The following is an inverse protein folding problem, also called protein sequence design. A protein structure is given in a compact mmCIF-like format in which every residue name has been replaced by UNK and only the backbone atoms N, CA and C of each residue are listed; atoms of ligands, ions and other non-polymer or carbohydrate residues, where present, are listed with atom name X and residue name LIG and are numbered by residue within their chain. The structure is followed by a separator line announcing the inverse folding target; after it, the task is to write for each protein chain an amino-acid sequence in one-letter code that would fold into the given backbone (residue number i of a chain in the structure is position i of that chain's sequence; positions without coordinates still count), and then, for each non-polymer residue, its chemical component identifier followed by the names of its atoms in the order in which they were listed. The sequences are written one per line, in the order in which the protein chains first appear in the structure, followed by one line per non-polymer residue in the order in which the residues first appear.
data_IF_560290908181
#
_entry.id   IF_560290908181
#
_cell.length_a   1.000
_cell.length_b   1.000
_cell.length_c   1.000
_cell.angle_alpha   90.00
_cell.angle_beta   90.00
_cell.angle_gamma   90.00
#
_symmetry.space_group_name_H-M   'P 1'
#
loop_
_entity.id
_entity.type
_entity.pdbx_description
1 polymer ?
#
# COMPACT_ATOMS: atom_id res chain seq x y z
N UNK A 1 -2.94 -3.74 -3.66
CA UNK A 1 -3.34 -2.60 -4.52
C UNK A 1 -2.96 -2.76 -5.79
N UNK A 2 -1.60 -3.44 -6.44
CA UNK A 2 -2.06 -3.78 -8.11
C UNK A 2 -3.21 -4.19 -8.93
N UNK A 3 -4.07 -5.04 -8.26
CA UNK A 3 -4.62 -5.48 -8.48
C UNK A 3 -6.02 -3.89 -9.05
N UNK A 4 -5.62 -3.00 -7.58
CA UNK A 4 -6.41 -1.68 -8.16
C UNK A 4 -5.82 -0.33 -9.29
N UNK A 5 -4.76 -0.75 -8.96
CA UNK A 5 -3.38 -0.14 -9.95
C UNK A 5 -4.20 -0.37 -11.26
N UNK A 6 -4.23 -1.43 -12.04
CA UNK A 6 -4.84 -2.00 -12.94
C UNK A 6 -6.22 -1.85 -13.38
N UNK A 7 -7.46 -1.52 -12.23
CA UNK A 7 -8.48 -1.24 -12.86
C UNK A 7 -8.64 0.43 -12.78
N UNK A 8 -7.25 1.53 -12.14
CA UNK A 8 -7.42 2.96 -12.28
C UNK A 8 -6.91 3.42 -13.75
N UNK A 9 -5.87 2.43 -14.09
CA UNK A 9 -5.63 2.49 -15.72
C UNK A 9 -6.93 1.92 -16.49
N UNK A 10 -7.73 1.48 -16.15
CA UNK A 10 -8.88 1.21 -17.62
C UNK A 10 -9.68 2.41 -16.95
N UNK A 11 -10.28 3.23 -16.23
CA UNK A 11 -10.80 4.39 -15.57
C UNK A 11 -10.26 5.42 -16.42
N UNK A 12 -8.80 5.65 -16.15
CA UNK A 12 -7.71 6.73 -17.28
C UNK A 12 -8.50 6.59 -18.52
N UNK A 13 -8.57 5.14 -18.93
CA UNK A 13 -8.56 4.82 -20.32
C UNK A 13 -10.18 4.95 -20.59
N UNK A 14 -11.09 4.87 -19.90
CA UNK A 14 -12.46 5.23 -20.46
C UNK A 14 -12.98 6.33 -20.99
N UNK A 15 -12.37 7.19 -20.09
CA UNK A 15 -12.40 8.51 -20.86
C UNK A 15 -13.98 9.37 -19.84
N UNK A 16 -13.27 9.66 -18.75
CA UNK A 16 -14.69 10.26 -17.58
C UNK A 16 -13.87 11.40 -16.71
N UNK A 17 -14.90 11.93 -16.28
CA UNK A 17 -15.17 13.83 -15.71
C UNK A 17 -13.62 13.55 -15.08
N UNK A 18 -13.45 12.76 -14.50
CA UNK A 18 -12.40 12.22 -13.19
C UNK A 18 -10.94 11.24 -13.48
N UNK A 19 -10.75 11.64 -15.40
CA UNK A 19 -9.49 10.45 -15.66
C UNK A 19 -8.11 11.40 -14.96
N UNK A 20 -8.21 12.89 -14.75
CA UNK A 20 -7.28 13.45 -13.81
C UNK A 20 -7.00 12.55 -12.27
N UNK A 21 -7.98 12.29 -11.87
CA UNK A 21 -8.06 11.92 -10.18
C UNK A 21 -8.01 10.46 -10.32
N UNK A 22 -8.16 9.68 -11.30
CA UNK A 22 -7.73 8.16 -11.70
C UNK A 22 -6.30 8.10 -12.02
N UNK A 23 -5.90 9.16 -12.70
CA UNK A 23 -4.34 8.92 -12.64
C UNK A 23 -3.01 9.51 -11.54
N UNK A 24 -4.12 10.50 -10.83
CA UNK A 24 -3.25 10.85 -9.96
C UNK A 24 -3.25 9.76 -8.72
N UNK A 25 -4.64 9.20 -8.61
CA UNK A 25 -4.45 7.65 -7.62
C UNK A 25 -4.04 6.42 -8.08
N UNK A 26 -3.40 7.01 -9.42
CA UNK A 26 -2.34 5.62 -10.22
C UNK A 26 -1.36 5.48 -9.59
N UNK A 27 -0.95 7.04 -9.62
CA UNK A 27 0.75 7.25 -9.71
C UNK A 27 1.37 6.98 -7.99
N UNK A 28 -0.33 7.34 -7.20
CA UNK A 28 0.83 7.55 -5.61
C UNK A 28 -0.24 6.18 -4.97
N UNK A 29 -0.93 5.15 -5.99
CA UNK A 29 -0.90 3.75 -5.52
C UNK A 29 0.63 3.08 -5.66
N UNK A 30 1.11 3.82 -7.25
CA UNK A 30 2.22 2.88 -7.96
C UNK A 30 3.35 3.38 -6.61
N UNK A 31 3.71 4.24 -5.98
CA UNK A 31 4.57 4.80 -5.23
C UNK A 31 4.46 4.34 -4.00
N UNK A 32 3.22 3.69 -3.52
CA UNK A 32 2.80 2.90 -2.31
C UNK A 32 3.11 1.94 -2.58
N UNK A 33 2.93 1.25 -3.86
CA UNK A 33 3.88 -0.39 -3.84
C UNK A 33 4.79 -0.45 -3.95
N UNK A 34 5.57 0.70 -4.62
CA UNK A 34 7.31 0.99 -4.09
C UNK A 34 7.59 0.88 -2.57
N UNK A 35 7.19 1.56 -1.79
CA UNK A 35 7.57 1.73 -0.71
C UNK A 35 7.57 0.18 -0.23
N UNK A 36 6.34 -0.32 -0.23
CA UNK A 36 6.15 -1.66 0.52
C UNK A 36 6.97 -2.40 -0.26
N UNK A 37 7.28 -2.70 -1.32
CA UNK A 37 8.25 -3.55 -1.77
C UNK A 37 9.29 -3.35 -1.13
N UNK A 38 10.05 -1.79 -1.10
CA UNK A 38 11.44 -1.55 -0.13
C UNK A 38 11.61 -1.93 1.39
N UNK A 39 10.30 -2.00 1.91
CA UNK A 39 10.14 -2.02 2.86
C UNK A 39 9.71 -3.95 3.47
N UNK A 40 9.65 -4.58 2.89
CA UNK A 40 9.52 -6.34 3.09
C UNK A 40 11.03 -6.56 3.38
N UNK A 41 11.93 -6.25 2.20
CA UNK A 41 13.40 -6.66 2.52
C UNK A 41 13.68 -6.24 4.13
N UNK A 42 13.65 -4.92 4.80
CA UNK A 42 13.94 -4.41 6.15
C UNK A 42 13.07 -5.06 7.11
N UNK A 43 12.11 -5.37 6.57
CA UNK A 43 10.93 -6.51 7.53
C UNK A 43 11.64 -7.84 7.84
N UNK A 44 11.69 -8.47 6.58
CA UNK A 44 12.48 -9.67 6.62
C UNK A 44 13.61 -9.71 7.74
N UNK A 45 14.76 -8.83 7.75
CA UNK A 45 15.68 -8.80 8.00
C UNK A 45 15.31 -8.67 9.77
N UNK A 46 15.08 -7.30 9.88
CA UNK A 46 14.54 -7.02 11.65
C UNK A 46 13.65 -8.37 11.83
N UNK A 47 12.74 -8.92 11.15
CA UNK A 47 12.07 -9.96 11.57
C UNK A 47 13.00 -11.32 11.77
N UNK A 48 14.07 -11.85 11.21
CA UNK A 48 14.96 -12.78 11.42
C UNK A 48 16.22 -12.16 12.70
N UNK A 49 16.49 -10.74 12.78
CA UNK A 49 17.25 -10.48 14.08
C UNK A 49 16.20 -10.39 15.49
N UNK A 50 15.21 -10.05 15.10
CA UNK A 50 14.35 -10.09 16.33
C UNK A 50 14.26 -11.84 16.70
N UNK A 51 13.94 -12.53 15.68
CA UNK A 51 13.68 -14.20 16.25
C UNK A 51 14.99 -14.34 17.02
N UNK A 52 16.62 -14.23 15.97
CA UNK A 52 17.32 -14.72 16.77
C UNK A 52 17.83 -14.02 18.09
N UNK A 53 17.68 -12.83 18.50
CA UNK A 53 18.13 -12.53 19.53
C UNK A 53 17.38 -13.06 20.96
N UNK A 54 15.90 -13.48 20.48
CA UNK A 54 14.81 -13.97 21.34
C UNK A 54 14.84 -15.49 21.78
N UNK A 55 15.50 -15.80 20.62
CA UNK A 55 16.09 -17.71 20.49
C UNK A 55 17.15 -17.66 21.50
N UNK A 56 17.84 -16.62 21.39
CA UNK A 56 19.45 -16.49 22.15
C UNK A 56 18.74 -16.55 23.47
N UNK A 57 18.07 -15.42 23.70
CA UNK A 57 17.79 -14.82 25.67
C UNK A 57 16.95 -16.37 26.33
N UNK A 58 15.76 -16.75 25.07
CA UNK A 58 15.14 -17.76 25.60
C UNK A 58 16.28 -19.18 25.77
N UNK A 59 17.07 -19.22 25.15
CA UNK A 59 17.74 -20.61 25.03
C UNK A 59 19.00 -20.38 26.48
N UNK A 60 19.14 -19.08 26.63
CA UNK A 60 19.99 -18.60 28.08
C UNK A 60 19.48 -18.76 29.15
N UNK A 61 18.27 -18.28 29.02
CA UNK A 61 17.12 -18.57 30.31
C UNK A 61 16.60 -20.30 30.24
N UNK A 62 16.31 -20.62 29.73
CA UNK A 62 16.14 -21.93 29.90
C UNK A 62 17.41 -23.24 30.05
N UNK A 63 18.37 -22.63 30.15
CA UNK A 63 19.89 -23.34 30.60
C UNK A 63 19.94 -22.94 32.06
N UNK A 64 19.84 -21.97 32.40
CA UNK A 64 19.46 -20.99 33.84
C UNK A 64 18.46 -22.60 34.80
N UNK A 65 17.39 -22.15 33.71
CA UNK A 65 16.38 -22.75 34.73
C UNK A 65 16.33 -24.51 34.63
N UNK A 66 16.98 -24.82 33.85
CA UNK A 66 17.21 -26.47 33.55
C UNK A 66 19.04 -26.38 35.03
N UNK A 67 19.82 -25.44 35.00
CA UNK A 67 20.80 -25.96 35.97
C UNK A 67 20.65 -26.03 37.29
N UNK A 68 19.41 -24.82 37.71
CA UNK A 68 18.89 -25.06 38.77
C UNK A 68 18.15 -26.16 38.85
N UNK A 69 17.10 -26.46 38.12
CA UNK A 69 16.56 -27.90 38.17
C UNK A 69 17.05 -28.92 38.38
N UNK A 70 18.51 -29.12 37.69
CA UNK A 70 19.28 -30.50 38.12
C UNK A 70 19.98 -30.11 39.88
N UNK A 71 19.90 -29.16 40.18
CA UNK A 71 20.59 -29.38 41.76
C UNK A 71 19.72 -29.91 42.68
N UNK A 72 18.13 -30.25 42.38
CA UNK A 72 17.37 -30.98 42.94
C UNK A 72 18.03 -32.52 43.35
N UNK A 73 17.95 -32.87 44.41
CA UNK A 73 18.17 -34.07 44.54
C UNK A 73 16.75 -34.92 45.11
N UNK A 74 16.81 -36.50 45.40
CA UNK A 74 15.77 -37.25 46.25
C UNK A 74 15.62 -36.95 47.72
N UNK A 75 16.03 -35.98 48.02
CA UNK A 75 15.77 -35.35 49.93
C UNK A 75 15.94 -33.85 49.17
N UNK A 76 15.20 -33.24 48.59
CA UNK A 76 14.89 -31.75 48.23
C UNK A 76 14.40 -31.14 49.47
N UNK A 77 13.91 -31.59 50.83
CA UNK A 77 13.20 -30.91 51.42
C UNK A 77 14.22 -29.40 52.26
N UNK A 78 15.26 -29.92 51.89
CA UNK A 78 16.28 -28.91 52.66
C UNK A 78 17.71 -28.33 51.59
N UNK A 79 17.47 -29.25 50.55
CA UNK A 79 18.70 -28.65 49.36
C UNK A 79 18.45 -28.71 47.50
N UNK A 80 17.50 -27.32 47.51
CA UNK A 80 17.23 -26.98 45.68
C UNK A 80 17.30 -25.98 45.99
N UNK A 81 17.62 -25.69 44.69
CA UNK A 81 18.00 -24.22 44.39
C UNK A 81 15.82 -23.45 43.79
N UNK A 82 15.39 -24.65 43.79
CA UNK A 82 13.92 -24.36 43.33
C UNK A 82 12.86 -24.27 44.64
N UNK A 83 12.53 -23.31 45.50
CA UNK A 83 10.85 -23.78 46.49
C UNK A 83 10.19 -23.71 45.45
N UNK A 84 9.27 -25.11 46.39
CA UNK A 84 8.13 -25.13 45.91
C UNK A 84 6.68 -25.16 47.38
N UNK A 85 5.72 -24.72 46.76
CA UNK A 85 5.12 -24.08 47.77
C UNK A 85 4.23 -25.42 48.72
N UNK A 86 4.03 -26.99 48.25
CA UNK A 86 3.82 -28.17 49.08
C UNK A 86 4.58 -29.12 48.55
N UNK A 87 4.71 -30.20 49.76
CA UNK A 87 5.41 -31.01 49.47
C UNK A 87 6.78 -31.59 50.09
N UNK A 88 7.63 -32.26 49.87
CA UNK A 88 9.03 -32.92 50.54
C UNK A 88 9.49 -32.47 49.21
N UNK A 89 9.54 -32.57 48.01
CA UNK A 89 10.51 -32.56 47.07
C UNK A 89 9.67 -31.83 45.78
N UNK A 90 10.58 -31.45 44.46
CA UNK A 90 10.25 -30.95 43.85
C UNK A 90 9.80 -32.45 42.68
N UNK A 91 8.59 -32.18 42.11
CA UNK A 91 7.95 -33.06 40.99
C UNK A 91 8.33 -32.41 39.61
N UNK A 92 8.25 -33.30 38.95
CA UNK A 92 7.77 -32.75 37.32
C UNK A 92 6.84 -31.96 36.98
N UNK A 93 5.87 -32.47 37.34
CA UNK A 93 4.51 -31.82 37.89
C UNK A 93 4.46 -30.61 38.20
N UNK A 94 5.43 -30.03 38.81
CA UNK A 94 5.47 -28.33 39.66
C UNK A 94 6.19 -27.45 38.93
N UNK A 95 7.02 -28.16 37.92
CA UNK A 95 7.69 -27.76 36.52
C UNK A 95 7.14 -27.44 35.53
N UNK A 96 5.68 -27.71 34.84
CA UNK A 96 4.94 -27.98 34.13
C UNK A 96 4.90 -26.18 33.57
N UNK A 97 4.97 -26.11 32.05
CA UNK A 97 6.04 -25.20 31.90
C UNK A 97 6.69 -24.30 31.53
N UNK A 98 8.28 -24.80 32.13
CA UNK A 98 9.10 -24.46 31.94
C UNK A 98 9.51 -25.85 31.36
N UNK A 99 8.84 -25.88 29.73
CA UNK A 99 9.52 -27.61 28.69
C UNK A 99 10.36 -26.35 27.66
N UNK A 100 11.86 -27.61 27.84
CA UNK A 100 12.30 -27.14 26.53
C UNK A 100 11.43 -26.96 25.32
N UNK A 101 11.36 -25.81 24.86
CA UNK A 101 10.95 -25.66 23.74
C UNK A 101 10.66 -26.85 22.13
N UNK A 102 9.90 -27.17 21.41
CA UNK A 102 9.86 -27.86 20.63
C UNK A 102 9.98 -27.33 19.45
N UNK A 103 9.95 -25.85 19.30
CA UNK A 103 9.72 -25.32 18.27
C UNK A 103 8.33 -25.57 17.03
N UNK A 104 7.29 -26.79 17.63
CA UNK A 104 6.49 -27.22 16.94
C UNK A 104 5.21 -26.09 17.10
N UNK A 105 5.16 -25.01 18.25
CA UNK A 105 3.97 -24.27 18.76
C UNK A 105 4.02 -23.12 17.60
N UNK A 106 3.08 -22.46 16.78
CA UNK A 106 2.44 -21.25 16.24
C UNK A 106 1.75 -20.40 16.84
N UNK A 107 2.32 -19.64 16.34
CA UNK A 107 1.48 -17.93 17.24
C UNK A 107 1.71 -16.78 16.50
N UNK A 108 0.77 -15.84 16.80
CA UNK A 108 0.69 -14.99 15.81
C UNK A 108 1.87 -13.85 16.27
N UNK A 109 2.59 -13.37 15.06
CA UNK A 109 4.28 -12.90 15.49
C UNK A 109 3.94 -11.38 15.99
N UNK A 110 2.56 -11.07 15.90
CA UNK A 110 2.78 -9.71 16.33
C UNK A 110 2.48 -10.35 18.29
N UNK A 111 1.61 -11.46 18.24
CA UNK A 111 1.70 -11.95 19.98
C UNK A 111 3.15 -12.13 20.53
N UNK A 112 3.56 -12.72 19.60
CA UNK A 112 4.98 -13.40 20.35
C UNK A 112 5.68 -12.17 20.46
N UNK A 113 6.06 -10.74 19.63
CA UNK A 113 6.65 -9.80 19.36
C UNK A 113 6.19 -8.83 20.77
N UNK A 114 4.83 -9.12 21.17
CA UNK A 114 4.31 -8.22 22.02
C UNK A 114 4.88 -8.71 23.92
N UNK A 115 5.21 -9.99 24.11
CA UNK A 115 5.23 -10.72 25.23
C UNK A 115 7.20 -10.74 25.17
N UNK A 116 7.91 -10.48 24.18
CA UNK A 116 8.98 -10.06 24.09
C UNK A 116 9.47 -8.77 24.38
N UNK A 117 8.26 -7.55 23.81
CA UNK A 117 8.56 -6.71 24.11
C UNK A 117 8.42 -5.95 25.15
N UNK A 118 7.63 -6.66 26.20
CA UNK A 118 7.57 -6.31 27.43
C UNK A 118 8.40 -6.71 27.91
N UNK A 119 8.72 -8.45 27.93
CA UNK A 119 10.04 -8.74 28.75
C UNK A 119 10.09 -8.92 30.62
N UNK A 120 8.83 -9.48 30.61
CA UNK A 120 8.58 -8.97 32.64
C UNK A 120 9.36 -10.47 32.80
N UNK A 121 10.58 -9.57 33.72
CA UNK A 121 11.31 -10.57 34.98
C UNK A 121 10.70 -10.38 36.54
N UNK A 122 10.96 -11.29 37.21
CA UNK A 122 10.49 -11.28 38.23
C UNK A 122 11.42 -10.65 38.89
N UNK A 123 10.97 -9.94 40.43
CA UNK A 123 11.51 -9.28 41.13
C UNK A 123 13.08 -9.82 42.02
N UNK A 124 13.54 -8.89 43.11
CA UNK A 124 14.81 -9.82 43.38
C UNK A 124 13.95 -10.40 44.73
N UNK A 125 13.06 -9.71 45.71
CA UNK A 125 12.32 -10.24 46.82
C UNK A 125 11.60 -11.75 46.13
N UNK A 126 10.96 -11.97 45.11
CA UNK A 126 10.42 -12.95 44.70
C UNK A 126 11.48 -14.23 44.08
N UNK A 127 12.71 -13.75 43.85
CA UNK A 127 13.54 -14.95 43.78
C UNK A 127 14.38 -15.26 44.94
N UNK A 128 14.81 -14.48 45.66
CA UNK A 128 15.03 -14.79 46.72
C UNK A 128 14.81 -16.25 47.20
N UNK A 129 13.64 -16.35 47.90
CA UNK A 129 12.95 -17.46 48.15
C UNK A 129 12.86 -17.25 49.63
N UNK A 130 12.43 -18.53 50.84
CA UNK A 130 12.48 -18.04 52.37
C UNK A 130 13.21 -18.45 53.63
N UNK A 131 14.53 -19.00 52.70
CA UNK A 131 15.37 -18.85 52.76
C UNK A 131 15.79 -20.58 53.60
N UNK A 132 14.61 -21.18 53.36
CA UNK A 132 14.41 -22.51 54.42
C UNK A 132 14.87 -23.46 53.43
N UNK A 133 15.38 -23.06 51.99
CA UNK A 133 16.46 -24.31 51.09
C UNK A 133 17.13 -23.81 51.11
N UNK A 134 18.78 -24.64 51.20
CA UNK A 134 20.02 -24.36 51.27
C UNK A 134 20.53 -24.54 49.70
N UNK A 135 20.35 -23.65 48.77
CA UNK A 135 20.79 -23.57 47.22
C UNK A 135 22.66 -23.08 47.85
N UNK A 136 22.76 -23.35 47.60
CA UNK A 136 24.70 -23.86 47.54
C UNK A 136 25.36 -22.88 45.75
N UNK A 137 24.23 -22.55 45.20
CA UNK A 137 24.26 -21.61 44.17
C UNK A 137 24.17 -19.41 44.40
N UNK A 138 23.05 -19.95 45.06
CA UNK A 138 22.47 -18.37 45.88
C UNK A 138 22.97 -18.34 47.29
N UNK A 139 23.94 -19.19 47.87
CA UNK A 139 24.26 -19.01 48.93
C UNK A 139 24.94 -17.64 49.51
N UNK A 140 24.83 -16.80 50.53
CA UNK A 140 25.27 -15.87 51.17
C UNK A 140 26.74 -15.67 50.50
N UNK A 141 27.98 -14.95 50.49
CA UNK A 141 28.88 -14.43 50.04
C UNK A 141 30.20 -15.70 48.69
N UNK A 142 29.10 -15.82 48.24
CA UNK A 142 29.62 -17.06 47.52
C UNK A 142 30.27 -17.87 47.60
N UNK A 143 30.45 -18.16 48.86
CA UNK A 143 31.10 -19.84 49.20
C UNK A 143 30.39 -21.14 48.76
N UNK A 144 29.02 -21.51 48.83
CA UNK A 144 28.58 -22.38 48.07
C UNK A 144 29.33 -23.08 47.40
N UNK A 145 29.66 -22.45 46.24
CA UNK A 145 30.06 -22.69 44.77
C UNK A 145 31.87 -23.92 44.41
N UNK A 146 32.54 -23.31 46.13
CA UNK A 146 34.05 -24.05 46.60
C UNK A 146 33.96 -24.48 47.95
N UNK A 147 34.64 -25.28 48.21
CA UNK A 147 35.32 -25.50 49.01
C UNK A 147 35.64 -24.98 50.14
N UNK A 148 35.40 -24.55 51.12
CA UNK A 148 36.58 -23.58 52.04
C UNK A 148 36.12 -22.28 52.49
N UNK A 149 37.09 -21.43 52.26
CA UNK A 149 36.81 -19.81 52.50
C UNK A 149 36.63 -18.77 50.98
N UNK A 150 37.00 -19.91 49.95
CA UNK A 150 37.20 -19.36 48.64
C UNK A 150 35.49 -18.59 48.40
N UNK A 151 35.34 -17.45 48.02
CA UNK A 151 34.63 -16.57 47.53
C UNK A 151 35.01 -16.42 45.88
N UNK A 152 33.41 -16.51 45.10
CA UNK A 152 33.49 -16.28 43.70
C UNK A 152 32.31 -15.15 43.63
N UNK A 153 32.32 -14.78 42.69
CA UNK A 153 31.33 -13.39 41.85
C UNK A 153 31.04 -14.18 40.49
N UNK A 154 29.60 -14.82 40.63
CA UNK A 154 28.54 -15.53 39.57
C UNK A 154 27.94 -14.21 38.69
N UNK A 155 27.88 -14.88 37.58
CA UNK A 155 26.79 -13.85 36.75
C UNK A 155 26.17 -14.60 35.74
N UNK A 156 24.75 -14.79 35.97
CA UNK A 156 24.02 -15.97 34.76
C UNK A 156 22.94 -14.80 34.08
N UNK A 157 22.94 -15.57 33.06
CA UNK A 157 21.98 -14.75 31.78
C UNK A 157 22.36 -13.74 31.79
N UNK A 158 23.66 -13.69 31.65
CA UNK A 158 24.51 -12.11 31.25
C UNK A 158 24.22 -11.05 32.26
N UNK A 159 24.29 -11.45 33.49
CA UNK A 159 24.17 -10.21 34.30
C UNK A 159 22.92 -9.77 35.28
N UNK A 160 21.46 -10.94 34.31
CA UNK A 160 20.30 -10.51 35.16
C UNK A 160 20.39 -11.71 36.84
N UNK A 161 21.00 -12.49 37.19
CA UNK A 161 21.52 -12.60 38.23
C UNK A 161 22.75 -12.24 38.28
N UNK A 162 23.62 -11.54 39.30
CA UNK A 162 24.65 -11.55 40.10
C UNK A 162 24.75 -11.68 41.57
N UNK A 163 25.76 -12.12 41.56
CA UNK A 163 26.45 -12.17 43.31
C UNK A 163 27.93 -11.68 43.10
N UNK A 164 27.98 -11.17 43.77
CA UNK A 164 29.69 -10.67 44.01
C UNK A 164 30.56 -10.98 45.99
N UNK A 165 31.43 -11.53 45.92
CA UNK A 165 32.34 -11.87 46.66
C UNK A 165 32.01 -11.39 48.39
N UNK A 166 31.56 -11.72 49.41
CA UNK A 166 31.25 -11.07 50.53
C UNK A 166 29.82 -10.39 50.39
N UNK A 167 29.15 -10.90 49.46
CA UNK A 167 27.76 -9.64 49.62
C UNK A 167 26.86 -10.57 50.08
N UNK A 168 25.64 -10.09 51.06
CA UNK A 168 24.25 -10.83 51.28
C UNK A 168 23.20 -10.34 50.44
N UNK A 169 22.16 -11.47 50.30
CA UNK A 169 20.84 -10.92 49.71
C UNK A 169 20.26 -9.42 50.64
N UNK A 170 20.62 -9.36 51.71
CA UNK A 170 19.49 -7.87 52.64
C UNK A 170 20.83 -6.55 51.85
N UNK A 171 22.33 -6.64 51.55
CA UNK A 171 23.16 -5.98 51.41
C UNK A 171 22.87 -5.31 49.92
N UNK A 172 22.76 -5.93 48.78
CA UNK A 172 22.86 -5.47 47.22
C UNK A 172 21.87 -6.58 46.91
N UNK A 173 20.62 -6.08 45.56
CA UNK A 173 19.97 -6.89 44.69
C UNK A 173 20.12 -7.98 43.90
N UNK A 174 19.94 -8.74 44.10
CA UNK A 174 21.15 -10.41 43.15
C UNK A 174 20.39 -10.15 41.31
N UNK A 175 18.83 -10.09 41.77
CA UNK A 175 18.06 -10.26 40.42
C UNK A 175 18.18 -8.50 40.00
N UNK A 176 18.74 -8.68 38.94
CA UNK A 176 19.05 -7.03 38.07
C UNK A 176 17.40 -6.95 37.01
N UNK A 177 17.83 -6.00 36.44
CA UNK A 177 16.83 -5.50 35.70
C UNK A 177 16.79 -6.28 34.18
N UNK A 178 16.23 -5.84 33.19
CA UNK A 178 16.29 -6.56 31.85
C UNK A 178 17.68 -6.00 31.51
N UNK A 179 17.57 -4.51 31.14
CA UNK A 179 18.63 -3.54 31.18
C UNK A 179 19.85 -3.79 31.06
N UNK A 180 20.18 -4.81 32.54
CA UNK A 180 21.35 -5.02 33.15
C UNK A 180 21.83 -6.39 32.71
N UNK A 181 21.13 -7.43 32.16
CA UNK A 181 21.03 -8.48 31.31
C UNK A 181 21.28 -8.06 29.81
N UNK A 182 22.92 -8.12 29.50
CA UNK A 182 23.09 -7.62 27.67
C UNK A 182 21.94 -8.78 26.87
N UNK A 183 21.64 -9.63 27.35
CA UNK A 183 20.87 -10.77 26.60
C UNK A 183 19.48 -10.59 26.15
N UNK A 184 18.73 -10.26 27.61
CA UNK A 184 17.70 -10.05 27.95
C UNK A 184 17.22 -8.34 27.22
N UNK A 185 17.96 -7.32 27.31
CA UNK A 185 18.36 -5.96 26.67
C UNK A 185 18.02 -6.26 25.73
N UNK A 186 18.94 -7.10 24.55
CA UNK A 186 18.80 -7.29 23.29
C UNK A 186 17.63 -7.23 22.66
N UNK A 187 17.27 -8.87 23.04
CA UNK A 187 15.66 -9.53 22.78
C UNK A 187 14.84 -8.33 22.92
N UNK A 188 14.74 -7.80 24.18
CA UNK A 188 13.26 -6.26 24.44
C UNK A 188 14.00 -5.09 23.29
N UNK A 189 14.98 -4.95 23.17
CA UNK A 189 14.94 -4.08 22.56
C UNK A 189 14.95 -4.24 20.75
N UNK A 190 15.29 -5.86 19.81
CA UNK A 190 14.47 -6.34 19.16
C UNK A 190 13.62 -6.03 19.15
N UNK A 191 12.47 -6.44 19.88
CA UNK A 191 11.61 -6.87 19.83
C UNK A 191 10.34 -5.48 19.82
N UNK A 192 10.36 -4.66 20.77
CA UNK A 192 10.00 -3.39 20.84
C UNK A 192 10.89 -2.56 18.89
N UNK A 193 11.63 -2.52 18.92
CA UNK A 193 11.76 -2.46 17.35
C UNK A 193 11.02 -2.80 16.39
N UNK A 194 10.77 -4.25 16.57
CA UNK A 194 9.83 -4.81 15.09
C UNK A 194 8.41 -4.68 14.98
N UNK A 195 7.56 -3.90 16.80
CA UNK A 195 6.29 -4.27 16.66
C UNK A 195 6.19 -2.87 16.21
N UNK A 196 6.45 -1.66 15.63
CA UNK A 196 6.11 -0.67 14.65
C UNK A 196 5.43 -1.39 13.51
N UNK A 197 6.98 -1.79 12.76
CA UNK A 197 7.13 -2.63 11.45
C UNK A 197 5.65 -3.56 11.24
N UNK A 198 5.39 -4.02 12.45
CA UNK A 198 4.13 -5.13 12.14
C UNK A 198 3.11 -4.58 12.26
N UNK A 199 2.85 -3.31 13.11
CA UNK A 199 1.86 -2.52 13.52
C UNK A 199 1.14 -1.84 11.91
N UNK A 200 2.43 -1.80 10.52
CA UNK A 200 1.74 -0.24 10.06
C UNK A 200 1.13 -0.64 8.95
N UNK A 201 -0.15 -0.24 9.07
CA UNK A 201 -1.30 -0.23 8.57
C UNK A 201 -1.20 0.10 7.07
N UNK A 202 -0.88 -1.42 6.43
CA UNK A 202 -1.19 -0.41 4.72
C UNK A 202 -2.22 -0.33 4.43
N UNK A 203 -2.79 0.76 3.54
CA UNK A 203 -4.07 0.56 3.15
C UNK A 203 -4.31 -0.40 2.37
N UNK A 204 -5.62 -1.06 2.74
CA UNK A 204 -6.36 -1.99 1.57
C UNK A 204 -6.52 -1.26 0.11
N UNK A 205 -6.71 -2.23 -0.68
CA UNK A 205 -6.97 -2.37 -1.83
C UNK A 205 -8.62 -1.67 -1.49
N UNK A 206 -9.28 -0.25 -2.48
CA UNK A 206 -10.90 -0.12 -1.98
C UNK A 206 -11.93 -1.27 -2.82
N UNK A 207 -13.10 -1.45 -2.12
CA UNK A 207 -13.85 -3.04 -2.71
C UNK A 207 -14.85 -1.99 -3.09
N UNK A 208 -15.09 -0.77 -2.30
CA UNK A 208 -16.37 0.21 -2.56
C UNK A 208 -16.68 1.50 -2.59
N UNK A 209 -17.75 2.04 -2.70
CA UNK A 209 -17.20 3.37 -2.42
C UNK A 209 -16.87 4.17 -1.22
N UNK A 210 -17.22 3.57 0.20
CA UNK A 210 -16.38 4.29 1.33
C UNK A 210 -15.11 3.56 1.48
N UNK A 211 -14.71 2.63 1.14
CA UNK A 211 -12.76 1.97 1.27
C UNK A 211 -12.16 2.92 0.10
N UNK A 212 -13.15 3.20 -1.05
CA UNK A 212 -12.41 3.97 -1.36
C UNK A 212 -11.98 5.79 -1.32
N UNK A 213 -13.04 6.29 -0.64
CA UNK A 213 -12.91 7.21 0.35
C UNK A 213 -12.15 7.22 1.09
N UNK A 214 -12.16 6.11 2.18
CA UNK A 214 -11.22 6.00 3.04
C UNK A 214 -9.78 5.77 2.64
N UNK A 215 -9.68 5.04 1.55
CA UNK A 215 -8.31 5.09 0.98
C UNK A 215 -7.64 6.45 0.26
N UNK A 216 -8.33 7.23 -0.06
CA UNK A 216 -7.83 8.25 -0.41
C UNK A 216 -7.51 9.29 0.63
N UNK A 217 -8.44 9.26 1.58
CA UNK A 217 -7.99 10.20 3.18
C UNK A 217 -7.21 9.20 3.74
N UNK A 218 -6.27 8.30 3.90
CA UNK A 218 -5.67 7.71 4.28
C UNK A 218 -4.59 8.66 3.90
N UNK A 219 -3.53 8.58 5.54
CA UNK A 219 -2.40 9.54 5.80
C UNK A 219 -1.07 9.26 4.91
N UNK A 220 -1.00 7.78 4.77
CA UNK A 220 0.32 7.50 3.83
C UNK A 220 -0.52 7.77 1.95
N UNK A 221 -1.28 7.46 1.74
CA UNK A 221 -2.00 7.60 0.47
C UNK A 221 -1.89 9.12 -0.04
N UNK A 222 -2.33 10.22 1.02
CA UNK A 222 -2.20 11.71 1.35
C UNK A 222 -1.05 11.95 1.05
N UNK A 223 0.04 11.58 1.41
CA UNK A 223 1.62 11.63 1.63
C UNK A 223 2.39 11.60 -0.04
N UNK A 224 1.64 10.60 -0.59
CA UNK A 224 2.28 10.05 -1.99
C UNK A 224 1.42 10.62 -2.85
N UNK A 225 -0.07 11.66 -2.88
CA UNK A 225 -0.94 12.51 -3.50
C UNK A 225 0.03 13.72 -3.02
N UNK A 226 0.26 14.18 -2.40
CA UNK A 226 1.13 15.41 -1.83
C UNK A 226 2.00 15.50 -2.61
N UNK A 227 3.32 14.37 -2.67
CA UNK A 227 4.33 14.30 -3.14
C UNK A 227 4.14 13.78 -5.17
N UNK A 228 3.42 13.31 -5.16
CA UNK A 228 2.99 13.55 -6.66
C UNK A 228 2.61 14.82 -7.10
N UNK A 229 1.89 16.04 -6.46
CA UNK A 229 1.57 16.73 -7.10
C UNK A 229 2.78 17.89 -6.95
N UNK A 230 3.33 17.95 -5.88
CA UNK A 230 4.73 18.75 -5.90
C UNK A 230 5.78 18.13 -7.35
N UNK A 231 5.83 16.97 -7.54
CA UNK A 231 6.44 16.40 -8.60
C UNK A 231 6.26 16.89 -9.94
N UNK A 232 4.46 17.18 -10.13
CA UNK A 232 3.99 17.77 -11.23
C UNK A 232 3.67 19.02 -11.17
N UNK A 233 4.11 19.99 -10.50
CA UNK A 233 4.13 21.32 -10.03
C UNK A 233 2.43 22.17 -9.94
N UNK A 234 1.74 21.17 -10.23
CA UNK A 234 0.21 20.93 -9.47
C UNK A 234 0.22 21.64 -7.90
N UNK A 235 0.93 21.61 -6.33
CA UNK A 235 1.20 22.13 -5.64
C UNK A 235 2.70 22.62 -5.47
N UNK A 236 2.89 23.96 -4.92
CA UNK A 236 4.09 24.08 -4.02
C UNK A 236 5.00 23.46 -3.44
N UNK A 237 6.40 23.32 -3.59
CA UNK A 237 7.11 22.30 -2.54
C UNK A 237 6.82 23.12 -0.80
N UNK A 238 6.46 24.83 -0.66
CA UNK A 238 6.21 24.35 0.61
C UNK A 238 4.66 24.88 0.89
N UNK A 239 4.12 24.26 -0.09
CA UNK A 239 2.49 24.21 0.32
C UNK A 239 2.00 23.52 1.55
N UNK A 240 1.29 23.97 2.41
CA UNK A 240 1.16 23.46 3.79
C UNK A 240 -0.19 22.47 3.84
N UNK A 241 -0.77 21.93 4.46
CA UNK A 241 -2.10 21.12 4.64
C UNK A 241 -3.03 21.42 4.15
N UNK A 242 -3.37 22.77 4.46
CA UNK A 242 -4.65 23.57 3.81
C UNK A 242 -4.90 23.42 2.12
N UNK A 243 -3.84 23.81 1.96
CA UNK A 243 -3.08 23.97 0.26
C UNK A 243 -3.49 22.60 -0.53
N UNK A 244 -3.20 21.52 0.08
CA UNK A 244 -2.89 20.05 0.28
C UNK A 244 -4.95 19.40 -0.40
N UNK A 245 -4.96 19.77 1.11
CA UNK A 245 -6.65 20.03 1.40
C UNK A 245 -7.96 20.38 0.15
N UNK A 246 -7.74 21.31 0.23
CA UNK A 246 -8.24 22.36 -1.01
C UNK A 246 -7.75 21.86 -2.46
N UNK A 247 -6.64 21.25 -2.82
CA UNK A 247 -6.25 19.98 -4.18
C UNK A 247 -7.13 19.23 -4.33
N UNK A 248 -6.76 18.47 -2.94
CA UNK A 248 -7.39 17.22 -2.76
C UNK A 248 -9.18 17.21 -3.11
N UNK A 249 -9.40 18.30 -2.56
CA UNK A 249 -10.94 18.38 -2.95
C UNK A 249 -11.63 18.92 -4.20
N UNK A 250 -10.14 19.42 -4.87
CA UNK A 250 -10.52 20.24 -6.43
C UNK A 250 -10.69 18.91 -6.96
N UNK A 251 -9.94 18.04 -7.17
CA UNK A 251 -9.18 16.76 -7.62
C UNK A 251 -10.33 15.61 -7.83
N UNK A 252 -10.33 15.45 -6.44
CA UNK A 252 -11.89 14.01 -6.05
C UNK A 252 -13.04 14.41 -5.94
N UNK A 253 -13.43 15.35 -6.02
CA UNK A 253 -14.08 16.34 -5.37
C UNK A 253 -14.57 16.48 -4.00
N UNK A 254 -15.27 17.11 -3.52
CA UNK A 254 -15.39 17.98 -1.86
C UNK A 254 -16.40 16.69 -1.06
N UNK A 255 -16.19 16.18 -0.14
CA UNK A 255 -17.03 15.29 0.83
C UNK A 255 -18.62 15.69 0.32
N UNK A 256 -19.30 14.50 0.14
CA UNK A 256 -20.74 14.61 -0.18
C UNK A 256 -21.18 14.20 1.41
N UNK A 257 -23.18 14.24 1.54
CA UNK A 257 -23.01 14.50 2.91
C UNK A 257 -23.23 12.74 3.73
N UNK A 258 -22.99 11.75 2.26
CA UNK A 258 -22.79 10.29 2.91
C UNK A 258 -21.62 9.96 3.40
N UNK A 259 -20.52 11.23 3.40
CA UNK A 259 -19.18 11.18 4.05
C UNK A 259 -18.42 10.31 2.78
N UNK A 260 -18.86 10.14 1.47
CA UNK A 260 -18.28 9.94 0.07
C UNK A 260 -17.69 10.86 -0.43
N UNK A 261 -16.85 10.39 -1.93
CA UNK A 261 -16.67 11.48 -2.38
C UNK A 261 -17.09 11.66 -4.43
N UNK A 262 -17.49 12.55 -4.90
CA UNK A 262 -18.03 12.41 -6.69
C UNK A 262 -17.14 11.39 -7.20
N UNK A 263 -15.58 11.76 -7.37
CA UNK A 263 -14.94 10.61 -8.04
C UNK A 263 -15.43 8.77 -7.23
N UNK A 264 -15.43 8.57 -6.02
CA UNK A 264 -15.41 7.68 -5.66
C UNK A 264 -16.71 6.84 -5.74
N UNK A 265 -18.03 7.79 -5.71
CA UNK A 265 -19.38 7.81 -6.56
C UNK A 265 -19.55 7.25 -7.77
N UNK A 266 -18.55 7.89 -8.60
CA UNK A 266 -18.12 7.72 -10.24
C UNK A 266 -17.76 6.20 -10.73
N UNK A 267 -16.64 5.94 -10.00
CA UNK A 267 -15.90 4.59 -9.54
C UNK A 267 -17.02 3.30 -9.34
N UNK A 268 -17.88 3.71 -8.32
CA UNK A 268 -18.82 2.69 -8.29
C UNK A 268 -20.27 2.48 -8.89
N UNK A 269 -20.68 3.37 -9.58
CA UNK A 269 -21.67 3.48 -10.49
C UNK A 269 -20.75 3.35 -12.19
N UNK A 270 -19.89 3.58 -12.36
CA UNK A 270 -19.29 2.72 -13.83
C UNK A 270 -19.47 1.44 -13.16
N UNK A 271 -20.26 0.99 -14.68
CA UNK A 271 -20.55 -0.58 -15.42
C UNK A 271 -19.85 -0.66 -16.67
N UNK A 272 -19.10 -2.12 -16.23
CA UNK A 272 -18.21 -2.51 -17.82
C UNK A 272 -19.43 -3.85 -18.36
N UNK A 273 -19.66 -4.22 -19.17
CA UNK A 273 -19.94 -5.38 -20.03
C UNK A 273 -18.62 -6.43 -20.14
N UNK A 274 -18.66 -7.27 -19.05
CA UNK A 274 -17.56 -8.29 -19.47
C UNK A 274 -17.93 -9.58 -20.47
N UNK A 275 -17.14 -10.12 -21.31
CA UNK A 275 -17.34 -11.15 -21.95
C UNK A 275 -17.15 -12.54 -21.20
N UNK A 276 -18.49 -13.63 -20.74
CA UNK A 276 -18.80 -14.74 -20.49
C UNK A 276 -19.12 -14.67 -19.30
N UNK A 277 -19.75 -13.72 -18.45
CA UNK A 277 -20.80 -13.10 -17.61
C UNK A 277 -22.48 -13.47 -18.64
N UNK A 278 -23.13 -14.46 -17.76
CA UNK A 278 -24.28 -14.74 -18.43
C UNK A 278 -25.23 -13.32 -18.00
N UNK A 279 -26.12 -13.15 -19.01
CA UNK A 279 -26.78 -12.08 -19.27
C UNK A 279 -26.26 -11.01 -19.43
N UNK A 280 -27.24 -9.74 -19.12
CA UNK A 280 -27.04 -8.34 -19.14
C UNK A 280 -26.07 -7.91 -18.27
N UNK A 281 -25.49 -8.91 -17.29
CA UNK A 281 -24.66 -8.11 -15.65
C UNK A 281 -23.30 -7.39 -16.04
N UNK A 282 -23.87 -6.22 -15.97
CA UNK A 282 -22.86 -5.48 -16.09
C UNK A 282 -22.02 -4.95 -14.82
N UNK A 283 -20.34 -5.37 -14.72
CA UNK A 283 -19.86 -5.74 -13.48
C UNK A 283 -19.08 -4.10 -13.18
N UNK A 284 -19.30 -3.67 -11.64
CA UNK A 284 -18.87 -2.57 -11.49
C UNK A 284 -17.17 -2.72 -11.82
N UNK A 285 -16.94 -1.23 -11.23
CA UNK A 285 -15.13 -1.30 -11.41
C UNK A 285 -14.57 -2.39 -9.90
N UNK A 286 -15.12 -2.41 -8.80
CA UNK A 286 -14.58 -2.86 -7.93
C UNK A 286 -14.75 -4.43 -7.93
N UNK A 287 -15.41 -4.80 -8.58
CA UNK A 287 -15.79 -6.42 -9.10
C UNK A 287 -15.01 -7.15 -10.12
N UNK A 288 -14.79 -6.09 -11.21
CA UNK A 288 -13.58 -6.66 -12.07
C UNK A 288 -12.29 -7.40 -11.49
N UNK A 289 -11.70 -8.60 -11.96
CA UNK A 289 -10.72 -9.05 -12.19
C UNK A 289 -9.58 -8.33 -12.50
N UNK A 290 -8.45 -8.47 -12.66
CA UNK A 290 -7.06 -7.62 -13.01
C UNK A 290 -6.83 -8.18 -14.74
N UNK A 291 -7.50 -9.08 -14.90
CA UNK A 291 -7.78 -9.99 -16.28
C UNK A 291 -8.47 -9.46 -16.92
N UNK A 292 -9.86 -9.31 -16.34
CA UNK A 292 -11.00 -8.42 -17.05
C UNK A 292 -10.57 -7.09 -17.47
N UNK A 293 -9.80 -6.27 -16.32
CA UNK A 293 -9.78 -5.46 -16.49
C UNK A 293 -8.80 -4.97 -17.73
N UNK A 294 -7.70 -5.52 -17.93
CA UNK A 294 -6.93 -5.15 -18.95
C UNK A 294 -7.46 -5.87 -20.50
N UNK A 295 -8.53 -6.99 -20.35
CA UNK A 295 -9.19 -7.09 -21.67
C UNK A 295 -10.16 -5.61 -21.99
N UNK A 296 -10.64 -5.40 -20.80
CA UNK A 296 -11.81 -4.16 -21.40
C UNK A 296 -10.71 -2.98 -21.94
N UNK A 297 -9.78 -2.94 -20.93
CA UNK A 297 -8.45 -1.58 -21.70
C UNK A 297 -8.32 -1.66 -23.26
N UNK A 298 -7.83 -2.53 -22.93
CA UNK A 298 -7.73 -3.08 -24.56
C UNK A 298 -8.97 -2.93 -25.55
N UNK A 299 -9.71 -3.85 -25.60
CA UNK A 299 -10.93 -3.41 -26.46
C UNK A 299 -11.52 -1.99 -26.78
N UNK A 300 -11.64 -0.80 -25.68
CA UNK A 300 -11.22 0.35 -25.77
C UNK A 300 -10.27 0.98 -26.12
N UNK A 301 -8.93 0.73 -25.90
CA UNK A 301 -8.03 1.15 -26.63
C UNK A 301 -8.30 0.55 -28.23
N UNK A 302 -8.50 -0.12 -28.52
CA UNK A 302 -8.79 -0.30 -30.50
C UNK A 302 -9.98 0.25 -30.51
N UNK A 303 -11.06 0.71 -29.81
CA UNK A 303 -12.20 1.42 -30.45
C UNK A 303 -11.79 3.03 -30.83
N UNK A 304 -11.17 3.12 -29.60
CA UNK A 304 -10.70 4.36 -29.88
C UNK A 304 -9.63 4.44 -31.21
N UNK A 305 -8.91 3.64 -31.60
CA UNK A 305 -8.12 3.53 -32.72
C UNK A 305 -8.87 3.55 -34.45
N UNK A 306 -10.26 2.70 -33.69
CA UNK A 306 -11.13 2.42 -35.09
C UNK A 306 -11.93 3.96 -35.19
N UNK A 307 -12.25 4.94 -33.98
CA UNK A 307 -12.31 6.00 -34.06
C UNK A 307 -11.82 7.28 -34.71
N UNK A 308 -10.61 7.22 -34.45
CA UNK A 308 -9.62 7.98 -34.71
C UNK A 308 -8.96 8.09 -36.27
N UNK A 309 -9.57 6.80 -36.51
CA UNK A 309 -9.32 6.77 -38.44
C UNK A 309 -10.72 7.02 -39.38
N UNK A 310 -11.62 7.39 -38.75
CA UNK A 310 -12.74 7.84 -38.98
C UNK A 310 -12.47 9.56 -39.82
N UNK A 311 -12.57 9.73 -40.81
CA UNK A 311 -12.47 10.77 -41.41
C UNK A 311 -13.34 11.98 -40.80
N UNK A 312 -12.52 12.94 -39.93
CA UNK A 312 -14.02 13.83 -39.59
C UNK A 312 -14.61 14.15 -41.09
N UNK A 313 -15.96 14.22 -40.32
CA UNK A 313 -16.76 14.78 -41.06
C UNK A 313 -16.52 16.25 -41.45
N UNK A 314 -15.95 17.02 -42.21
CA UNK A 314 -16.17 18.49 -42.67
C UNK A 314 -17.73 18.64 -42.97
N UNK A 315 -19.08 18.73 -42.48
CA UNK A 315 -19.79 19.26 -42.80
C UNK A 315 -19.44 20.60 -43.60
N UNK A 316 -19.16 20.91 -45.15
CA UNK A 316 -18.57 21.55 -46.04
C UNK A 316 -20.47 22.77 -45.66
N UNK A 317 -20.13 23.91 -45.21
CA UNK A 317 -21.59 24.81 -44.66
C UNK A 317 -21.82 24.85 -46.80
N UNK A 318 -23.67 24.86 -46.29
CA UNK A 318 -24.44 24.75 -47.66
C UNK A 318 -24.26 26.73 -48.70
N UNK A 319 -23.30 26.87 -49.46
CA UNK A 319 -23.72 27.95 -49.82
C UNK A 319 -25.02 28.48 -50.43
N UNK A 320 -24.77 29.73 -50.22
CA UNK A 320 -26.29 30.09 -50.90
C UNK A 320 -26.68 29.91 -52.22
N UNK A 321 -28.00 29.99 -52.24
CA UNK A 321 -28.83 29.29 -53.96
C UNK A 321 -28.60 30.55 -54.87
N UNK A 322 -27.49 30.25 -55.53
CA UNK A 322 -26.95 31.19 -56.35
C UNK A 322 -27.95 31.65 -57.78
N UNK A 323 -28.73 30.84 -57.77
CA UNK A 323 -29.81 30.73 -59.10
C UNK A 323 -30.02 32.06 -59.99
N UNK A 324 -30.60 32.88 -58.36
CA UNK A 324 -31.08 34.45 -59.17
C UNK A 324 -29.96 35.09 -59.65
N UNK A 325 -28.73 35.46 -59.33
CA UNK A 325 -27.71 35.64 -59.55
C UNK A 325 -27.00 35.09 -60.86
N UNK A 326 -27.03 33.66 -61.17
CA UNK A 326 -27.15 33.20 -62.53
C UNK A 326 -27.50 33.43 -63.53
N UNK A 327 -28.72 33.44 -63.36
CA UNK A 327 -30.16 33.63 -64.54
C UNK A 327 -30.54 35.18 -64.67
N UNK A 328 -29.75 36.22 -64.09
CA UNK A 328 -29.57 37.51 -64.07
C UNK A 328 -28.58 37.66 -65.27
N UNK A 329 -27.81 36.69 -65.31
CA UNK A 329 -26.51 36.73 -66.53
C UNK A 329 -27.16 36.87 -68.01
N UNK A 330 -26.99 37.03 -69.06
CA UNK A 330 -27.00 37.12 -70.60
C UNK A 330 -26.11 37.45 -71.44
N UNK A 331 -24.87 37.29 -70.86
CA UNK A 331 -23.49 36.83 -71.90
C UNK A 331 -22.81 35.80 -71.32
N UNK A 332 -22.43 35.31 -72.32
CA UNK A 332 -21.96 34.00 -72.33
C UNK A 332 -20.92 34.18 -71.61
N UNK A 333 -19.57 34.90 -71.94
CA UNK A 333 -18.30 35.35 -71.03
C UNK A 333 -18.53 35.36 -69.86
N UNK A 334 -19.77 36.29 -69.00
CA UNK A 334 -19.59 36.55 -67.67
C UNK A 334 -20.08 35.60 -66.96
N UNK A 335 -20.84 34.21 -67.84
CA UNK A 335 -21.67 33.43 -67.23
C UNK A 335 -20.16 32.47 -67.14
N UNK A 336 -19.63 32.12 -67.75
CA UNK A 336 -18.52 31.12 -67.43
C UNK A 336 -17.61 31.90 -66.94
N UNK A 337 -17.09 33.43 -66.26
CA UNK A 337 -16.38 33.89 -65.05
C UNK A 337 -16.99 33.96 -64.10
N UNK A 338 -18.65 33.55 -63.87
CA UNK A 338 -19.03 33.50 -62.46
C UNK A 338 -18.65 32.13 -61.93
N UNK A 339 -18.25 31.89 -60.75
CA UNK A 339 -17.48 30.52 -60.78
C UNK A 339 -18.91 29.28 -60.01
N UNK A 340 -19.97 29.96 -59.63
CA UNK A 340 -21.03 29.38 -59.64
C UNK A 340 -22.24 29.40 -60.80
N UNK A 341 -21.70 29.47 -61.81
CA UNK A 341 -22.84 29.12 -62.44
C UNK A 341 -22.55 28.35 -64.02
N UNK A 342 -22.77 28.11 -64.89
CA UNK A 342 -22.85 27.65 -66.55
C UNK A 342 -23.45 27.81 -67.27
N UNK A 343 -23.18 27.97 -68.85
CA UNK A 343 -23.97 28.11 -70.22
C UNK A 343 -24.13 27.25 -70.69
N UNK A 344 -25.52 27.34 -70.75
CA UNK A 344 -25.88 26.40 -71.84
C UNK A 344 -26.47 26.69 -72.89
N UNK A 345 -26.21 27.13 -74.19
CA UNK A 345 -26.42 26.57 -75.15
C UNK A 345 -27.73 26.81 -76.51
N UNK A 346 -28.64 25.69 -75.84
CA UNK A 346 -29.76 25.16 -75.88
C UNK A 346 -30.38 24.78 -74.39
N UNK A 347 -31.63 25.88 -74.34
CA UNK A 347 -32.57 25.72 -73.16
C UNK A 347 -33.92 25.77 -73.82
N UNK A 348 -34.91 25.01 -72.99
CA UNK A 348 -35.93 25.32 -73.14
C UNK A 348 -36.99 26.73 -73.61
N UNK A 349 -37.66 26.63 -74.70
CA UNK A 349 -38.67 28.23 -74.81
C UNK A 349 -38.62 28.93 -73.65
N UNK A 350 -38.31 29.83 -73.37
CA UNK A 350 -38.02 30.88 -72.35
C UNK A 350 -37.20 30.44 -71.01
N UNK A 351 -36.16 29.93 -71.56
CA UNK A 351 -35.66 29.03 -69.98
C UNK A 351 -34.25 30.19 -70.51
N UNK A 352 -33.33 30.54 -69.43
CA UNK A 352 -32.45 31.42 -69.01
C UNK A 352 -31.01 30.65 -69.93
N UNK A 353 -29.99 30.83 -70.23
CA UNK A 353 -28.89 30.69 -70.99
C UNK A 353 -27.62 30.17 -69.75
N UNK A 354 -28.06 30.99 -68.65
CA UNK A 354 -26.61 30.89 -67.35
C UNK A 354 -27.47 30.40 -66.52
N UNK A 355 -27.33 29.38 -66.50
CA UNK A 355 -27.82 28.43 -64.76
C UNK A 355 -26.96 28.20 -63.76
N UNK A 356 -27.21 28.50 -62.71
CA UNK A 356 -26.41 27.70 -61.38
C UNK A 356 -26.01 26.34 -61.54
N UNK A 357 -25.03 26.00 -60.78
CA UNK A 357 -24.07 24.60 -61.26
C UNK A 357 -23.94 24.27 -59.61
N UNK A 358 -24.84 23.27 -59.24
CA UNK A 358 -24.38 23.11 -57.52
C UNK A 358 -22.95 22.43 -57.32
N UNK A 359 -22.38 22.00 -58.85
CA UNK A 359 -21.12 20.97 -58.52
C UNK A 359 -20.18 21.93 -58.26
N UNK A 360 -20.20 22.81 -59.30
CA UNK A 360 -19.07 23.86 -59.13
C UNK A 360 -18.96 24.88 -57.69
N UNK A 361 -20.39 25.31 -57.52
CA UNK A 361 -20.69 25.59 -56.40
C UNK A 361 -20.19 25.14 -54.73
N UNK A 362 -19.85 23.97 -54.98
CA UNK A 362 -19.67 22.85 -53.97
C UNK A 362 -18.45 23.39 -54.07
N UNK A 363 -17.52 23.04 -55.05
CA UNK A 363 -16.15 22.97 -55.12
C UNK A 363 -15.89 24.19 -54.69
N UNK A 364 -16.20 25.17 -54.71
CA UNK A 364 -15.64 26.72 -54.23
C UNK A 364 -15.88 26.73 -52.67
N UNK A 365 -17.01 26.11 -52.16
CA UNK A 365 -17.15 26.38 -50.85
C UNK A 365 -16.34 25.05 -49.82
N UNK A 366 -16.16 23.92 -50.45
CA UNK A 366 -15.45 22.93 -50.28
C UNK A 366 -14.02 22.91 -50.93
N UNK A 367 -13.45 23.36 -51.02
CA UNK A 367 -11.94 22.69 -51.75
C UNK A 367 -11.14 21.71 -51.15
N UNK A 368 -11.89 20.66 -51.13
CA UNK A 368 -10.80 19.22 -50.84
C UNK A 368 -10.40 18.11 -51.74
N UNK A 369 -9.28 18.14 -52.31
CA UNK A 369 -8.85 16.42 -52.20
C UNK A 369 -7.57 16.67 -52.39
N UNK A 370 -6.80 17.29 -51.53
CA UNK A 370 -5.06 17.08 -51.48
C UNK A 370 -4.33 17.44 -50.49
N UNK A 371 -5.09 17.59 -49.27
CA UNK A 371 -4.13 17.20 -47.90
C UNK A 371 -4.78 15.65 -47.15
N UNK A 372 -3.75 14.79 -47.71
CA UNK A 372 -3.52 13.26 -47.39
C UNK A 372 -1.59 13.42 -47.12
N UNK A 373 -1.35 13.98 -47.03
CA UNK A 373 0.32 13.57 -45.91
C UNK A 373 0.96 15.01 -44.97
N UNK A 374 0.06 15.97 -44.69
CA UNK A 374 1.09 16.96 -43.77
C UNK A 374 0.71 16.68 -42.15
N UNK A 375 0.58 15.63 -41.74
CA UNK A 375 -0.09 15.00 -40.30
C UNK A 375 1.10 13.96 -39.46
N UNK A 376 1.84 13.53 -40.54
CA UNK A 376 3.20 12.85 -39.81
C UNK A 376 4.78 13.53 -39.56
N UNK A 377 4.75 14.71 -39.29
CA UNK A 377 6.14 14.92 -39.34
C UNK A 377 6.43 15.50 -37.48
N UNK A 378 5.47 15.94 -37.13
CA UNK A 378 5.42 16.78 -35.59
C UNK A 378 5.44 16.15 -34.35
N UNK A 379 5.46 14.61 -34.08
CA UNK A 379 5.58 13.47 -33.00
C UNK A 379 6.82 13.51 -33.12
N UNK A 380 7.96 13.38 -32.98
CA UNK A 380 9.39 13.01 -32.71
C UNK A 380 9.94 14.47 -32.83
N UNK A 381 10.44 15.30 -31.59
CA UNK A 381 11.24 15.95 -31.20
C UNK A 381 10.89 16.13 -29.54
#
# INVERSE_FOLDING_TARGET
LRAFETKLSLLITENSNFAGSALLLAIATTKLIQDHATGIPNLALQGAHTAAETAYAAGRTDELVNFLKQTAHPTTDSHSCIEFNSGPALTAGMLSGCDTPTFTGQTTIITATTEAAQSEVPGDAELQGSGSKNCKLTADDGTGLFGGTNAISLKLLDGFYTHTKRETWSGTPRIKTVADSKTLDAAQTAAQSLQPLLQDNWPAAPTDEQTLTAFINNPKVQQQIEQSLKETKDLATSAGQSELNNKVNSIFGAPLPNGTRPFASEVAHKRFQVKGTEGNDKLSVFQLTPKQAVQLMAEKIAALKQEAKKPAKVECPKGPDGREQCNAIDKQDKCDEAPQCTWHMTVKDGGKKCQFNSTKSHRKWCPCSTISNWRNSNLYR
#
